data_IF_514918914196
#
_entry.id   IF_514918914196
#
_cell.length_a   1.000
_cell.length_b   1.000
_cell.length_c   1.000
_cell.angle_alpha   90.00
_cell.angle_beta   90.00
_cell.angle_gamma   90.00
#
_symmetry.space_group_name_H-M   'P 1'
#
loop_
_entity.id
_entity.type
_entity.pdbx_description
1 polymer ?
#
# COMPACT_ATOMS: atom_id res chain seq x y z
N UNK A 1 -33.38 -45.49 -29.73
CA UNK A 1 -34.10 -44.32 -28.70
C UNK A 1 -33.97 -43.01 -27.97
N UNK A 2 -34.12 -41.98 -27.90
CA UNK A 2 -33.26 -40.91 -27.59
C UNK A 2 -32.75 -40.88 -26.21
N UNK A 3 -33.73 -41.81 -25.39
CA UNK A 3 -32.91 -42.33 -24.04
C UNK A 3 -31.71 -43.18 -24.05
N UNK A 4 -31.80 -43.93 -25.02
CA UNK A 4 -30.56 -45.16 -25.31
C UNK A 4 -29.22 -43.94 -25.83
N UNK A 5 -29.02 -43.10 -26.69
CA UNK A 5 -28.38 -41.90 -27.23
C UNK A 5 -27.69 -41.21 -25.53
N UNK A 6 -28.48 -40.56 -24.92
CA UNK A 6 -28.42 -39.84 -23.56
C UNK A 6 -27.51 -41.04 -22.41
N UNK A 7 -28.39 -42.26 -22.72
CA UNK A 7 -27.07 -43.63 -21.83
C UNK A 7 -25.67 -43.44 -22.34
N UNK A 8 -25.65 -43.25 -23.81
CA UNK A 8 -24.54 -44.07 -24.05
C UNK A 8 -23.40 -42.57 -24.15
N UNK A 9 -24.36 -41.51 -24.26
CA UNK A 9 -23.40 -40.13 -23.88
C UNK A 9 -22.79 -40.33 -22.71
N UNK A 10 -23.77 -40.42 -21.73
CA UNK A 10 -23.60 -40.23 -20.15
C UNK A 10 -22.27 -41.54 -19.95
N UNK A 11 -22.14 -42.59 -20.33
CA UNK A 11 -21.27 -43.74 -19.96
C UNK A 11 -19.84 -43.24 -20.84
N UNK A 12 -20.07 -42.97 -22.05
CA UNK A 12 -18.89 -42.02 -22.71
C UNK A 12 -18.04 -41.04 -21.77
N UNK A 13 -18.68 -40.11 -21.39
CA UNK A 13 -18.62 -38.78 -20.57
C UNK A 13 -17.61 -39.35 -19.46
N UNK A 14 -18.28 -40.65 -18.55
CA UNK A 14 -17.93 -41.36 -17.35
C UNK A 14 -16.61 -42.38 -17.71
N UNK A 15 -16.77 -42.64 -18.80
CA UNK A 15 -15.49 -43.22 -19.21
C UNK A 15 -13.91 -42.48 -19.45
N UNK A 16 -14.58 -41.21 -20.03
CA UNK A 16 -13.53 -40.23 -19.95
C UNK A 16 -13.01 -40.09 -18.97
N UNK A 17 -14.28 -39.31 -17.75
CA UNK A 17 -13.65 -39.00 -16.56
C UNK A 17 -12.93 -40.06 -15.69
N UNK A 18 -13.10 -41.24 -15.92
CA UNK A 18 -12.12 -42.29 -15.41
C UNK A 18 -10.67 -42.55 -16.09
N UNK A 19 -10.75 -42.12 -16.99
CA UNK A 19 -9.48 -42.30 -17.49
C UNK A 19 -8.40 -40.81 -17.06
N UNK A 20 -9.45 -39.55 -17.28
CA UNK A 20 -8.83 -38.78 -16.95
C UNK A 20 -8.08 -38.47 -15.35
N UNK A 21 -9.29 -38.88 -13.88
CA UNK A 21 -8.35 -39.22 -12.94
C UNK A 21 -7.52 -40.51 -13.02
N UNK A 22 -7.37 -41.68 -13.62
CA UNK A 22 -6.39 -42.35 -13.41
C UNK A 22 -5.16 -41.68 -13.89
N UNK A 23 -5.24 -40.89 -15.07
CA UNK A 23 -3.83 -40.44 -15.85
C UNK A 23 -3.37 -39.16 -14.69
N UNK A 24 -4.66 -38.68 -13.70
CA UNK A 24 -3.95 -37.64 -12.78
C UNK A 24 -2.95 -37.89 -11.81
N UNK A 25 -2.68 -39.25 -11.01
CA UNK A 25 -2.37 -39.49 -10.03
C UNK A 25 -2.16 -41.26 -10.28
N UNK A 26 -1.20 -41.75 -11.02
CA UNK A 26 -0.80 -43.28 -10.75
C UNK A 26 -0.45 -43.46 -9.74
N UNK A 27 -1.23 -44.48 -9.01
CA UNK A 27 -0.53 -45.11 -7.82
C UNK A 27 -1.25 -44.35 -6.03
N UNK A 28 -1.84 -43.49 -6.30
CA UNK A 28 -2.21 -42.55 -4.84
C UNK A 28 -3.76 -42.19 -5.26
N UNK A 29 -3.98 -42.18 -3.50
CA UNK A 29 -5.77 -42.03 -3.52
C UNK A 29 -6.63 -40.96 -4.00
N UNK A 30 -7.17 -40.63 -4.64
CA UNK A 30 -8.30 -39.61 -5.10
C UNK A 30 -8.69 -38.66 -4.07
N UNK A 31 -8.63 -37.52 -4.27
CA UNK A 31 -8.76 -36.51 -3.06
C UNK A 31 -10.71 -36.18 -3.82
N UNK A 32 -11.66 -36.32 -2.93
CA UNK A 32 -12.72 -35.46 -3.44
C UNK A 32 -12.89 -34.15 -4.50
N UNK A 33 -12.31 -33.47 -4.00
CA UNK A 33 -11.23 -31.83 -4.68
C UNK A 33 -10.86 -32.84 -6.26
N UNK A 34 -10.41 -33.32 -5.92
CA UNK A 34 -9.54 -33.72 -7.57
C UNK A 34 -10.49 -34.13 -8.44
N UNK A 35 -11.87 -35.30 -7.71
CA UNK A 35 -12.80 -35.34 -8.90
C UNK A 35 -13.43 -34.58 -9.18
N UNK A 36 -14.04 -33.67 -8.77
CA UNK A 36 -14.66 -32.14 -8.28
C UNK A 36 -13.91 -31.56 -9.67
N UNK A 37 -12.80 -31.62 -9.61
CA UNK A 37 -11.92 -30.76 -10.56
C UNK A 37 -12.07 -31.31 -12.13
N UNK A 38 -12.15 -32.74 -12.02
CA UNK A 38 -12.29 -33.21 -13.69
C UNK A 38 -13.54 -33.29 -14.12
N UNK A 39 -14.89 -33.34 -13.18
CA UNK A 39 -15.72 -32.89 -13.30
C UNK A 39 -16.39 -31.65 -14.42
N UNK A 40 -15.58 -30.90 -13.52
CA UNK A 40 -16.22 -29.64 -13.73
C UNK A 40 -14.88 -29.21 -15.05
N UNK A 41 -14.65 -29.84 -15.56
CA UNK A 41 -13.57 -29.89 -16.45
C UNK A 41 -12.42 -28.30 -16.34
N UNK A 42 -12.24 -28.68 -15.33
CA UNK A 42 -10.76 -27.97 -14.82
C UNK A 42 -9.63 -28.26 -14.78
N UNK A 43 -9.51 -29.46 -15.30
CA UNK A 43 -7.83 -30.04 -15.22
C UNK A 43 -7.61 -29.69 -16.51
N UNK A 44 -6.48 -29.46 -16.83
CA UNK A 44 -6.08 -28.72 -17.88
C UNK A 44 -5.11 -29.80 -18.28
N UNK A 45 -5.30 -30.54 -19.78
CA UNK A 45 -4.62 -31.44 -20.26
C UNK A 45 -3.03 -30.99 -20.30
N UNK A 46 -2.42 -32.41 -20.33
CA UNK A 46 -0.98 -31.93 -20.13
C UNK A 46 -0.29 -31.39 -20.66
N UNK A 47 -0.26 -29.70 -20.76
CA UNK A 47 0.70 -29.13 -21.85
C UNK A 47 1.57 -28.90 -20.52
N UNK A 48 2.80 -28.67 -20.78
CA UNK A 48 4.15 -28.36 -20.39
C UNK A 48 4.11 -27.11 -19.31
N UNK A 49 3.13 -27.41 -18.34
CA UNK A 49 2.96 -26.28 -17.13
C UNK A 49 4.06 -26.97 -16.38
N UNK A 50 4.05 -26.16 -15.05
CA UNK A 50 5.23 -26.31 -13.97
C UNK A 50 5.05 -25.41 -12.77
N UNK A 51 4.80 -25.25 -11.71
CA UNK A 51 5.05 -24.60 -10.86
C UNK A 51 5.76 -23.17 -11.41
N UNK A 52 6.61 -23.07 -12.01
CA UNK A 52 7.44 -22.25 -12.08
C UNK A 52 6.61 -21.11 -13.04
N UNK A 53 5.68 -21.93 -14.01
CA UNK A 53 5.44 -21.49 -15.45
C UNK A 53 3.90 -20.57 -15.07
N UNK A 54 3.25 -21.89 -13.76
CA UNK A 54 2.05 -21.08 -13.01
C UNK A 54 2.44 -19.42 -12.86
N UNK A 55 3.70 -19.79 -12.33
CA UNK A 55 3.89 -17.90 -11.27
C UNK A 55 3.99 -17.10 -12.68
N UNK A 56 4.91 -17.44 -13.52
CA UNK A 56 5.03 -16.65 -14.50
C UNK A 56 4.12 -16.21 -15.49
N UNK A 57 3.18 -16.77 -15.65
CA UNK A 57 1.62 -16.71 -16.21
C UNK A 57 0.46 -15.72 -15.07
N UNK A 58 0.50 -16.05 -13.87
CA UNK A 58 -0.17 -15.31 -12.99
C UNK A 58 0.63 -13.92 -12.98
N UNK A 59 1.89 -13.39 -12.99
CA UNK A 59 3.02 -12.01 -13.08
C UNK A 59 1.98 -11.60 -14.19
N UNK A 60 2.27 -12.69 -15.73
CA UNK A 60 1.82 -11.78 -16.78
C UNK A 60 0.47 -11.26 -17.17
N UNK A 61 -0.33 -12.02 -16.61
CA UNK A 61 -1.81 -11.92 -16.71
C UNK A 61 -2.04 -10.74 -15.48
N UNK A 62 -1.44 -10.57 -14.70
CA UNK A 62 -1.29 -8.92 -13.59
C UNK A 62 -0.89 -7.94 -14.61
N UNK A 63 0.05 -8.14 -15.64
CA UNK A 63 0.08 -6.87 -15.67
C UNK A 63 -0.21 -6.71 -17.15
N UNK A 64 -1.46 -7.28 -17.91
CA UNK A 64 -1.33 -7.35 -19.07
C UNK A 64 -3.21 -6.83 -18.83
N UNK A 65 -3.89 -7.97 -18.08
CA UNK A 65 -5.30 -7.65 -18.09
C UNK A 65 -6.05 -6.28 -17.25
N UNK A 66 -6.68 -6.49 -17.81
CA UNK A 66 -7.44 -4.96 -17.82
C UNK A 66 -6.79 -3.97 -18.15
N UNK A 67 -6.04 -3.92 -19.02
CA UNK A 67 -5.07 -2.48 -19.75
C UNK A 67 -3.86 -2.32 -18.65
N UNK A 68 -3.76 -3.31 -18.02
CA UNK A 68 -2.66 -3.20 -16.85
C UNK A 68 -2.69 -2.86 -15.31
N UNK A 69 -4.30 -2.43 -15.40
CA UNK A 69 -4.97 -2.17 -13.62
C UNK A 69 -4.22 -2.36 -12.32
N UNK A 70 -3.85 -4.13 -12.81
CA UNK A 70 -3.21 -5.01 -11.67
C UNK A 70 -1.65 -5.26 -12.10
N UNK A 71 -0.98 -4.17 -12.55
CA UNK A 71 0.06 -3.97 -13.04
C UNK A 71 1.51 -4.07 -11.89
N UNK A 72 0.91 -3.08 -10.90
CA UNK A 72 1.39 -3.40 -9.14
C UNK A 72 1.29 -4.30 -8.46
N UNK A 73 0.29 -5.26 -8.57
CA UNK A 73 -0.24 -5.80 -8.14
C UNK A 73 0.81 -7.55 -8.15
N UNK A 74 1.26 -7.73 -9.43
CA UNK A 74 2.70 -8.70 -10.42
C UNK A 74 3.92 -8.00 -9.69
N UNK A 75 4.17 -6.92 -9.15
CA UNK A 75 5.76 -6.46 -8.60
C UNK A 75 5.99 -7.22 -7.86
N UNK A 76 5.15 -7.68 -6.50
CA UNK A 76 5.44 -8.82 -5.36
C UNK A 76 5.88 -10.29 -5.83
N UNK A 77 4.87 -10.48 -6.41
CA UNK A 77 4.91 -11.85 -7.59
C UNK A 77 6.12 -12.16 -8.05
N UNK A 78 6.86 -11.27 -9.00
CA UNK A 78 7.93 -10.63 -9.26
C UNK A 78 9.04 -11.06 -8.76
N UNK A 79 8.77 -10.31 -7.70
CA UNK A 79 9.78 -10.46 -6.33
C UNK A 79 10.02 -11.29 -5.74
N UNK A 80 8.89 -12.22 -5.76
CA UNK A 80 9.63 -13.50 -4.92
C UNK A 80 9.48 -14.40 -5.69
N UNK A 81 8.94 -15.02 -7.05
CA UNK A 81 9.62 -15.46 -8.14
C UNK A 81 11.08 -15.46 -8.10
N UNK A 82 11.81 -13.89 -8.27
CA UNK A 82 13.13 -14.14 -8.27
C UNK A 82 13.90 -14.18 -7.28
N UNK A 83 13.29 -14.33 -6.33
CA UNK A 83 14.20 -14.51 -4.71
C UNK A 83 14.01 -16.16 -4.94
N UNK A 84 12.70 -16.69 -5.12
CA UNK A 84 12.86 -18.27 -5.36
C UNK A 84 13.72 -18.57 -5.82
N UNK A 85 13.84 -18.28 -7.39
CA UNK A 85 14.91 -18.64 -8.13
C UNK A 85 16.29 -18.38 -7.57
N UNK A 86 16.62 -17.33 -7.37
CA UNK A 86 18.33 -17.19 -6.61
C UNK A 86 18.55 -17.87 -5.40
N UNK A 87 17.33 -17.91 -4.23
CA UNK A 87 18.27 -18.92 -3.41
C UNK A 87 18.48 -20.53 -3.75
N UNK A 88 17.33 -21.06 -4.44
CA UNK A 88 17.47 -22.30 -4.48
C UNK A 88 18.17 -22.42 -6.24
N UNK A 89 18.66 -21.61 -6.38
CA UNK A 89 19.78 -21.81 -7.48
C UNK A 89 19.33 -22.39 -8.72
N UNK A 90 19.73 -22.99 -9.31
CA UNK A 90 19.65 -24.09 -10.91
C UNK A 90 18.88 -25.07 -10.31
N UNK A 91 18.27 -25.47 -8.75
CA UNK A 91 17.80 -26.64 -8.76
C UNK A 91 16.26 -26.36 -9.53
N UNK A 92 16.42 -26.80 -10.82
CA UNK A 92 15.32 -27.29 -11.57
C UNK A 92 14.34 -28.00 -10.59
N UNK A 93 13.36 -26.93 -10.46
CA UNK A 93 11.71 -27.84 -10.05
C UNK A 93 11.29 -28.20 -11.11
N UNK A 94 11.43 -29.47 -11.59
CA UNK A 94 10.74 -29.70 -13.15
C UNK A 94 9.29 -29.88 -12.92
N UNK A 95 8.16 -29.60 -13.98
CA UNK A 95 6.88 -29.52 -13.55
C UNK A 95 6.55 -28.94 -12.43
N UNK A 96 6.19 -30.25 -11.27
CA UNK A 96 5.07 -29.79 -9.90
C UNK A 96 6.26 -30.73 -8.73
N UNK A 97 7.05 -30.36 -9.21
CA UNK A 97 8.19 -31.16 -7.71
C UNK A 97 8.46 -30.35 -6.78
N UNK A 98 7.63 -29.59 -6.86
CA UNK A 98 8.18 -28.08 -5.87
C UNK A 98 7.63 -29.34 -4.27
N UNK A 99 8.62 -29.25 -3.07
CA UNK A 99 7.66 -29.82 -1.80
C UNK A 99 8.18 -28.97 -0.63
N UNK A 100 7.27 -29.48 0.32
CA UNK A 100 7.81 -28.78 1.47
C UNK A 100 9.41 -28.22 2.03
N UNK A 101 10.12 -28.96 1.65
CA UNK A 101 11.78 -29.02 1.68
C UNK A 101 12.22 -28.05 0.81
N UNK A 102 11.64 -27.72 -0.14
CA UNK A 102 12.21 -26.73 -1.47
C UNK A 102 11.72 -25.16 -0.80
N UNK A 103 10.37 -25.10 0.08
CA UNK A 103 10.02 -23.67 0.68
C UNK A 103 10.86 -23.98 1.77
N UNK A 104 11.27 -24.62 3.15
CA UNK A 104 11.76 -24.39 3.75
C UNK A 104 13.48 -23.77 3.78
N UNK A 105 14.28 -24.90 2.56
CA UNK A 105 15.48 -24.38 2.55
C UNK A 105 15.53 -23.07 1.44
N UNK A 106 14.29 -22.44 0.87
CA UNK A 106 14.49 -20.77 0.53
C UNK A 106 14.03 -20.33 1.81
N UNK A 107 13.35 -20.41 2.70
CA UNK A 107 12.86 -18.97 3.96
C UNK A 107 14.47 -19.37 5.00
N UNK A 108 14.86 -20.79 4.66
CA UNK A 108 16.72 -20.59 5.48
C UNK A 108 17.19 -19.63 4.57
N UNK A 109 17.29 -20.17 3.45
CA UNK A 109 18.58 -18.87 2.75
C UNK A 109 18.06 -17.19 3.04
N UNK A 110 16.66 -16.95 3.07
CA UNK A 110 16.11 -15.59 3.63
C UNK A 110 16.83 -15.35 4.39
N UNK A 111 16.78 -16.18 5.67
CA UNK A 111 16.82 -15.70 6.99
C UNK A 111 18.74 -15.55 6.98
N UNK A 112 18.97 -16.84 7.03
CA UNK A 112 21.02 -16.70 7.16
C UNK A 112 21.35 -16.36 5.80
N UNK A 113 20.90 -16.23 4.68
CA UNK A 113 21.75 -15.55 3.58
C UNK A 113 22.29 -17.06 3.01
N UNK A 114 22.95 -17.19 1.81
CA UNK A 114 23.64 -18.11 1.14
C UNK A 114 24.69 -17.91 0.14
N UNK A 115 25.39 -18.88 0.19
CA UNK A 115 26.83 -18.75 -0.99
C UNK A 115 26.11 -19.05 -2.32
N UNK A 116 26.27 -18.41 -3.42
CA UNK A 116 25.98 -18.90 -4.90
C UNK A 116 27.07 -19.48 -5.71
N UNK A 117 26.55 -20.12 -6.65
CA UNK A 117 27.21 -21.32 -7.45
C UNK A 117 28.32 -20.64 -7.95
N UNK A 118 28.02 -18.84 -8.20
CA UNK A 118 29.60 -18.13 -8.48
C UNK A 118 30.00 -17.69 -7.52
N UNK A 119 30.34 -18.18 -6.13
CA UNK A 119 30.65 -17.37 -5.09
C UNK A 119 29.73 -16.45 -4.46
N UNK A 120 28.87 -15.56 -4.90
CA UNK A 120 28.61 -14.61 -4.54
C UNK A 120 27.63 -14.83 -3.16
N UNK A 121 28.03 -13.71 -2.03
CA UNK A 121 27.25 -13.66 -0.89
C UNK A 121 25.73 -13.31 -1.28
N UNK A 122 24.85 -14.15 -0.94
CA UNK A 122 23.11 -13.40 -0.87
C UNK A 122 22.94 -12.84 0.56
N UNK A 123 22.41 -11.79 0.89
CA UNK A 123 22.50 -11.17 2.04
C UNK A 123 21.35 -11.79 2.67
N UNK A 124 21.02 -11.73 3.95
CA UNK A 124 19.78 -12.36 4.46
C UNK A 124 18.46 -11.16 4.30
N UNK A 125 17.28 -11.26 4.19
CA UNK A 125 16.00 -10.79 3.94
C UNK A 125 15.35 -10.12 5.00
N UNK A 126 15.20 -8.98 5.10
CA UNK A 126 14.11 -8.78 6.16
C UNK A 126 12.76 -9.24 6.54
N UNK A 127 12.70 -9.48 7.73
CA UNK A 127 11.25 -10.67 7.88
C UNK A 127 10.25 -10.37 6.97
N UNK A 128 9.81 -8.86 7.01
CA UNK A 128 8.64 -8.40 5.72
C UNK A 128 9.04 -8.65 4.62
N UNK A 129 10.03 -8.23 4.08
CA UNK A 129 9.92 -8.80 2.40
C UNK A 129 9.51 -10.44 2.23
N UNK A 130 10.15 -11.35 3.32
CA UNK A 130 10.12 -12.60 3.44
C UNK A 130 8.60 -13.17 4.06
N UNK A 131 7.96 -12.53 4.52
CA UNK A 131 6.51 -12.21 4.67
C UNK A 131 5.68 -12.31 3.84
N UNK A 132 6.50 -11.02 2.72
CA UNK A 132 5.72 -10.85 1.00
C UNK A 132 5.65 -11.63 0.26
N UNK A 133 7.23 -12.17 -0.09
CA UNK A 133 7.48 -13.56 -0.58
C UNK A 133 6.73 -14.59 -0.61
N UNK A 134 6.66 -14.86 0.79
CA UNK A 134 5.61 -16.02 1.08
C UNK A 134 4.85 -16.47 0.87
N UNK A 135 3.94 -15.18 1.25
CA UNK A 135 2.48 -14.55 0.65
C UNK A 135 2.23 -14.65 -0.66
N UNK A 136 3.50 -14.37 -1.52
CA UNK A 136 3.11 -14.64 -2.84
C UNK A 136 3.13 -16.43 -3.50
N UNK A 137 4.17 -16.92 -2.66
CA UNK A 137 4.54 -18.22 -3.00
C UNK A 137 3.03 -19.05 -2.58
N UNK A 138 2.50 -19.12 -1.38
CA UNK A 138 1.35 -19.67 -1.02
C UNK A 138 -0.21 -19.13 -1.74
N UNK A 139 0.20 -17.88 -2.41
CA UNK A 139 -1.27 -18.01 -3.55
C UNK A 139 -0.57 -18.41 -5.05
N UNK A 140 0.13 -18.56 -5.07
CA UNK A 140 0.71 -19.48 -6.27
C UNK A 140 0.59 -20.94 -5.96
N UNK A 141 0.67 -21.15 -4.73
CA UNK A 141 0.84 -22.79 -4.33
C UNK A 141 -0.85 -23.05 -4.58
N UNK A 142 -1.38 -22.21 -3.80
CA UNK A 142 -3.12 -22.44 -4.16
C UNK A 142 -3.45 -21.95 -5.45
N UNK A 143 -3.21 -21.64 -6.50
CA UNK A 143 -3.74 -21.76 -7.88
C UNK A 143 -3.46 -23.39 -8.28
N UNK A 144 -1.96 -23.47 -8.21
CA UNK A 144 -1.76 -24.60 -8.52
C UNK A 144 -2.65 -26.12 -8.22
N UNK A 145 -2.91 -25.84 -6.81
CA UNK A 145 -3.76 -26.69 -6.18
C UNK A 145 -5.44 -26.78 -6.76
N UNK A 146 -5.91 -25.77 -7.10
CA UNK A 146 -7.28 -25.10 -7.64
C UNK A 146 -7.54 -25.38 -9.02
N UNK A 147 -5.79 -25.66 -9.61
CA UNK A 147 -6.10 -26.37 -10.86
C UNK A 147 -6.17 -27.92 -11.35
N UNK A 148 -5.73 -28.43 -10.13
CA UNK A 148 -5.92 -29.76 -9.94
C UNK A 148 -4.13 -30.63 -9.64
N UNK A 149 -2.94 -29.34 -9.87
CA UNK A 149 -1.62 -29.80 -9.43
C UNK A 149 -1.56 -29.78 -7.95
N UNK A 150 -0.29 -30.67 -7.50
CA UNK A 150 0.38 -30.30 -5.73
C UNK A 150 -1.25 -31.06 -5.06
N UNK A 151 -1.96 -31.71 -5.59
CA UNK A 151 -3.42 -32.08 -4.59
C UNK A 151 -2.65 -33.40 -3.42
N UNK A 152 -1.71 -34.03 -3.80
CA UNK A 152 -0.78 -35.32 -3.34
C UNK A 152 0.39 -34.36 -2.49
N UNK A 153 0.97 -33.06 -2.78
CA UNK A 153 1.85 -32.79 -2.11
C UNK A 153 1.81 -31.89 -1.04
N UNK A 154 2.15 -32.32 0.47
CA UNK A 154 1.79 -31.44 1.43
C UNK A 154 1.97 -30.18 1.07
N UNK A 155 0.99 -29.70 1.98
CA UNK A 155 0.68 -28.33 2.25
C UNK A 155 1.83 -27.80 3.20
N UNK A 156 2.59 -26.20 2.25
CA UNK A 156 3.66 -25.90 3.09
C UNK A 156 3.40 -25.19 4.49
N UNK A 157 2.39 -23.95 4.17
CA UNK A 157 2.14 -22.74 5.19
C UNK A 157 1.24 -23.38 5.96
N UNK A 158 1.49 -23.00 7.33
CA UNK A 158 1.03 -22.92 8.33
C UNK A 158 1.44 -22.39 9.63
N UNK A 159 0.75 -21.30 10.45
CA UNK A 159 1.09 -20.60 12.00
C UNK A 159 1.04 -21.51 13.06
N UNK A 160 0.37 -22.71 12.82
CA UNK A 160 -0.02 -23.40 14.20
C UNK A 160 0.98 -24.73 14.21
N UNK A 161 0.74 -25.27 13.00
CA UNK A 161 1.62 -26.35 13.02
C UNK A 161 2.91 -26.71 12.82
N UNK A 162 3.44 -27.52 13.56
CA UNK A 162 5.07 -28.09 13.73
C UNK A 162 5.32 -28.51 12.39
N UNK A 163 6.97 -27.94 11.73
CA UNK A 163 6.85 -28.67 10.55
C UNK A 163 6.85 -27.84 9.31
N UNK A 164 5.59 -27.31 9.60
CA UNK A 164 5.44 -26.55 8.22
C UNK A 164 5.82 -24.76 8.84
N UNK A 165 6.02 -23.81 7.06
CA UNK A 165 6.61 -22.49 7.36
C UNK A 165 5.75 -21.72 7.85
N UNK A 166 6.07 -20.65 8.60
CA UNK A 166 5.19 -19.61 9.27
C UNK A 166 5.46 -18.42 8.45
N UNK A 167 4.54 -17.86 8.10
CA UNK A 167 4.39 -16.66 7.05
C UNK A 167 4.34 -15.47 8.22
N UNK A 168 5.71 -14.73 8.17
CA UNK A 168 6.00 -13.58 9.31
C UNK A 168 5.02 -12.74 8.38
N UNK A 169 4.24 -12.02 10.04
CA UNK A 169 3.68 -10.81 10.19
C UNK A 169 4.45 -9.21 9.58
N UNK A 170 3.79 -8.62 9.46
CA UNK A 170 4.75 -7.09 8.72
C UNK A 170 4.94 -6.58 9.89
N UNK A 171 6.37 -6.01 10.03
CA UNK A 171 7.06 -5.13 10.99
C UNK A 171 5.77 -4.29 11.52
N UNK A 172 5.91 -4.22 12.69
CA UNK A 172 5.33 -2.73 13.14
C UNK A 172 6.07 -1.34 12.43
N UNK A 173 5.67 -0.50 12.50
CA UNK A 173 6.12 0.95 11.59
C UNK A 173 5.16 1.85 12.90
N UNK A 174 5.19 2.14 13.87
CA UNK A 174 4.95 2.81 14.74
C UNK A 174 5.91 4.21 14.87
N UNK A 175 7.47 3.97 15.13
CA UNK A 175 7.98 5.20 14.91
C UNK A 175 8.26 5.77 13.76
N UNK A 176 7.59 5.41 12.23
CA UNK A 176 7.82 5.98 11.32
C UNK A 176 6.91 7.55 11.27
N UNK A 177 6.71 8.26 12.59
CA UNK A 177 6.08 9.34 11.58
C UNK A 177 6.91 10.57 12.12
N UNK A 178 5.97 12.04 12.00
CA UNK A 178 6.37 13.07 12.42
C UNK A 178 5.39 13.75 13.00
N UNK A 179 5.60 13.94 14.40
CA UNK A 179 4.61 14.94 15.84
C UNK A 179 4.25 16.26 14.69
N UNK A 180 2.89 16.60 15.51
CA UNK A 180 2.76 17.97 14.94
C UNK A 180 3.40 19.10 15.07
N UNK A 181 4.44 19.09 15.89
CA UNK A 181 5.45 20.28 16.07
C UNK A 181 6.61 20.24 15.43
N UNK A 182 6.98 19.30 14.68
CA UNK A 182 7.85 19.18 13.45
C UNK A 182 7.53 19.08 12.29
N UNK A 183 6.19 18.76 12.24
CA UNK A 183 5.40 18.97 11.12
C UNK A 183 4.86 20.82 10.52
N UNK A 184 4.57 21.11 11.74
CA UNK A 184 4.34 22.96 12.03
C UNK A 184 5.54 23.49 11.36
N UNK A 185 7.12 22.80 12.06
CA UNK A 185 8.27 23.58 11.18
C UNK A 185 8.62 23.09 9.52
N UNK A 186 8.29 22.30 9.43
CA UNK A 186 8.33 21.92 7.54
C UNK A 186 7.46 22.84 7.12
N UNK A 187 6.01 22.92 7.74
CA UNK A 187 5.39 23.82 6.91
C UNK A 187 5.83 25.23 7.41
N UNK A 188 6.45 25.94 8.09
CA UNK A 188 7.16 27.21 8.02
C UNK A 188 8.08 27.08 7.42
N UNK A 189 9.10 25.97 7.28
CA UNK A 189 10.14 26.05 6.01
C UNK A 189 9.66 26.20 4.60
N UNK A 190 8.42 25.81 4.59
CA UNK A 190 7.54 25.86 3.27
C UNK A 190 6.90 27.00 2.75
N UNK A 191 6.47 27.94 3.76
CA UNK A 191 5.76 29.21 3.96
C UNK A 191 7.42 30.37 4.22
N UNK A 192 8.20 30.11 4.05
CA UNK A 192 9.20 31.14 5.24
C UNK A 192 10.34 31.05 3.21
N UNK A 193 10.55 30.24 2.65
CA UNK A 193 11.36 29.55 1.78
C UNK A 193 12.78 29.88 1.90
N UNK A 194 13.28 29.71 2.97
CA UNK A 194 14.58 30.10 4.10
C UNK A 194 15.48 28.69 3.81
N UNK A 195 16.04 27.99 2.31
CA UNK A 195 16.69 27.46 1.92
C UNK A 195 17.83 27.73 1.91
N UNK A 196 19.86 27.22 2.17
CA UNK A 196 20.60 27.25 2.11
C UNK A 196 21.34 27.81 0.68
N UNK A 197 21.73 29.04 1.03
CA UNK A 197 22.23 29.65 -0.39
C UNK A 197 23.58 28.86 -0.78
N UNK A 198 24.14 27.71 0.04
CA UNK A 198 24.51 26.88 -0.81
C UNK A 198 24.76 25.47 -1.24
N UNK A 199 23.05 25.87 -1.44
CA UNK A 199 22.56 24.95 -2.53
C UNK A 199 22.86 25.41 -4.10
N UNK A 200 23.06 24.29 -4.78
CA UNK A 200 23.39 24.48 -6.32
C UNK A 200 21.93 24.70 -7.16
N UNK A 201 22.32 25.92 -8.09
CA UNK A 201 20.97 26.75 -8.26
C UNK A 201 20.00 25.69 -9.16
N UNK A 202 18.76 26.45 -8.90
CA UNK A 202 17.48 25.54 -8.88
C UNK A 202 17.41 23.90 -8.04
N UNK A 203 17.99 23.81 -7.22
CA UNK A 203 17.88 22.90 -6.19
C UNK A 203 16.82 22.94 -5.03
N UNK A 204 16.96 24.70 -4.60
CA UNK A 204 15.87 25.04 -3.52
C UNK A 204 14.29 24.80 -4.10
N UNK A 205 14.30 25.49 -5.88
CA UNK A 205 12.81 25.46 -6.01
C UNK A 205 12.29 23.41 -6.03
N UNK A 206 13.39 23.14 -6.65
CA UNK A 206 12.67 21.77 -6.37
C UNK A 206 12.47 21.34 -4.82
N UNK A 207 13.66 21.28 -4.14
CA UNK A 207 13.60 21.02 -2.76
C UNK A 207 11.92 21.70 -2.21
N UNK A 208 11.77 22.74 -2.74
CA UNK A 208 10.16 23.50 -1.63
C UNK A 208 9.14 22.67 -2.97
N UNK A 209 8.79 22.44 -3.62
CA UNK A 209 8.30 21.73 -4.50
C UNK A 209 8.23 20.27 -4.10
N UNK A 210 9.35 19.94 -3.17
CA UNK A 210 9.19 18.13 -3.02
C UNK A 210 8.32 18.53 -1.53
N UNK A 211 8.74 19.30 -0.92
CA UNK A 211 8.44 19.62 0.85
C UNK A 211 6.49 20.10 0.24
N UNK A 212 6.18 20.75 -0.38
CA UNK A 212 5.03 20.71 -0.87
C UNK A 212 3.89 19.91 -1.15
N UNK A 213 4.47 18.94 -2.20
CA UNK A 213 3.97 17.25 -2.30
C UNK A 213 4.20 16.46 -1.05
N UNK A 214 5.09 16.33 0.10
CA UNK A 214 4.90 15.72 1.37
C UNK A 214 4.12 16.17 1.98
N UNK A 215 3.55 17.73 2.36
CA UNK A 215 2.96 18.26 3.18
C UNK A 215 1.51 18.22 2.50
N UNK A 216 1.12 18.33 1.09
CA UNK A 216 -0.01 17.80 0.65
C UNK A 216 -0.17 16.12 0.96
N UNK A 217 0.50 15.50 1.06
CA UNK A 217 0.11 14.12 1.72
C UNK A 217 -0.28 14.15 2.78
N UNK A 218 0.39 14.95 3.87
CA UNK A 218 0.31 14.64 5.20
C UNK A 218 -1.37 15.67 5.71
N UNK A 219 -1.52 16.82 5.16
CA UNK A 219 -2.64 17.39 5.32
C UNK A 219 -3.88 17.26 4.45
N UNK A 220 -3.77 16.04 3.33
CA UNK A 220 -4.60 15.74 2.34
C UNK A 220 -4.94 14.22 2.93
N UNK A 221 -5.48 13.95 4.68
CA UNK A 221 -5.66 12.62 4.87
C UNK A 221 -4.61 11.60 5.24
N UNK A 222 -3.54 12.20 4.25
CA UNK A 222 -2.24 10.99 4.32
C UNK A 222 -2.36 10.39 3.01
N UNK A 223 -2.60 11.26 2.33
CA UNK A 223 -2.93 10.56 0.75
C UNK A 223 -0.77 10.13 0.29
N UNK A 224 -1.05 8.80 -0.43
CA UNK A 224 0.36 8.62 -1.00
C UNK A 224 0.66 9.10 -2.06
N UNK A 225 1.34 9.71 -2.62
CA UNK A 225 2.30 10.16 -3.74
C UNK A 225 1.06 9.60 -5.05
N UNK A 226 1.08 8.66 -5.34
CA UNK A 226 0.12 7.70 -6.71
C UNK A 226 -1.20 8.50 -6.51
N UNK A 227 -2.06 8.84 -5.42
CA UNK A 227 -2.98 9.18 -5.20
C UNK A 227 -3.42 11.10 -5.41
N UNK A 228 -2.25 11.84 -5.08
CA UNK A 228 -1.88 12.88 -5.31
C UNK A 228 -1.69 13.14 -6.48
N UNK A 229 -0.59 12.08 -7.89
CA UNK A 229 -0.66 12.35 -8.92
C UNK A 229 -1.86 12.00 -9.59
N UNK A 230 -2.63 11.69 -9.24
CA UNK A 230 -3.88 11.38 -9.64
C UNK A 230 -5.10 12.21 -9.87
N UNK A 231 -4.98 13.04 -7.92
CA UNK A 231 -6.01 14.21 -8.30
C UNK A 231 -6.38 15.04 -9.01
N UNK A 232 -7.52 15.20 -9.23
CA UNK A 232 -7.66 16.08 -10.36
C UNK A 232 -8.99 17.19 -9.52
N UNK A 233 -9.42 18.41 -10.31
CA UNK A 233 -10.63 19.42 -10.28
C UNK A 233 -11.90 18.94 -10.75
N UNK A 234 -12.29 18.17 -10.07
CA UNK A 234 -13.37 17.29 -10.32
C UNK A 234 -14.83 18.54 -9.79
N UNK A 235 -15.40 18.20 -10.46
CA UNK A 235 -16.78 19.09 -10.65
C UNK A 235 -17.12 19.52 -8.93
N UNK A 236 -17.35 18.63 -8.07
CA UNK A 236 -17.32 18.53 -6.62
C UNK A 236 -16.63 19.90 -5.71
N UNK A 237 -15.08 20.25 -6.46
CA UNK A 237 -14.27 20.90 -5.51
C UNK A 237 -14.90 22.31 -6.03
N UNK A 238 -15.65 22.52 -7.36
CA UNK A 238 -16.28 24.02 -7.57
C UNK A 238 -17.74 23.94 -6.96
N UNK A 239 -18.27 22.61 -6.77
CA UNK A 239 -19.68 23.57 -5.76
C UNK A 239 -19.18 23.25 -4.36
N UNK A 240 -18.53 22.81 -4.31
CA UNK A 240 -17.99 23.27 -2.53
C UNK A 240 -16.85 24.40 -2.24
N UNK A 241 -17.34 25.48 -3.33
CA UNK A 241 -16.32 26.15 -2.99
C UNK A 241 -15.17 26.36 -3.51
N UNK A 242 -14.25 25.08 -3.75
CA UNK A 242 -12.89 24.92 -3.03
C UNK A 242 -12.91 24.63 -2.15
N UNK A 243 -13.38 23.78 -1.31
CA UNK A 243 -13.67 23.85 0.21
C UNK A 243 -12.86 22.21 0.39
N UNK A 244 -13.07 21.44 -1.40
CA UNK A 244 -13.04 20.02 -0.70
C UNK A 244 -12.84 19.56 -1.67
N UNK A 245 -11.80 18.02 -2.39
CA UNK A 245 -11.67 17.42 -3.28
C UNK A 245 -12.34 16.04 -2.85
N UNK A 246 -13.18 15.82 -3.99
CA UNK A 246 -13.73 14.49 -3.75
C UNK A 246 -12.64 13.42 -4.96
N UNK A 247 -12.08 12.01 -3.93
CA UNK A 247 -11.23 11.24 -4.83
C UNK A 247 -11.79 9.72 -4.48
N UNK A 248 -11.64 8.82 -5.57
CA UNK A 248 -11.56 7.61 -5.24
C UNK A 248 -10.41 7.06 -5.75
N UNK A 249 -10.74 6.58 -5.16
CA UNK A 249 -9.32 5.80 -4.48
C UNK A 249 -9.10 4.41 -5.12
N UNK A 250 -8.11 4.28 -6.14
CA UNK A 250 -7.90 2.57 -7.14
C UNK A 250 -8.02 1.73 -6.29
N UNK A 251 -7.47 1.83 -5.14
CA UNK A 251 -6.53 0.30 -4.56
C UNK A 251 -8.14 0.07 -3.68
N UNK A 252 -8.83 0.41 -2.96
CA UNK A 252 -9.79 0.44 -2.32
C UNK A 252 -11.20 -0.01 -3.06
N UNK A 253 -11.10 0.75 -4.49
CA UNK A 253 -12.28 0.74 -5.22
C UNK A 253 -13.30 -0.98 -5.39
N UNK A 254 -13.02 -1.73 -5.51
CA UNK A 254 -13.34 -2.73 -5.98
C UNK A 254 -13.81 -3.52 -4.35
N UNK A 255 -13.24 -2.88 -3.73
CA UNK A 255 -13.52 -3.56 -1.87
C UNK A 255 -14.12 -3.23 -1.04
N UNK A 256 -13.86 -1.89 -1.10
CA UNK A 256 -15.39 -0.63 -0.34
C UNK A 256 -16.70 -0.80 -1.02
N UNK A 257 -18.03 -0.44 -0.16
CA UNK A 257 -19.34 -0.79 -0.43
C UNK A 257 -19.49 0.76 -1.34
N UNK A 258 -18.75 1.95 -0.38
CA UNK A 258 -18.51 3.42 -1.22
C UNK A 258 -17.81 3.70 -2.40
N UNK A 259 -17.62 2.58 -2.91
CA UNK A 259 -16.42 2.38 -4.41
C UNK A 259 -14.59 2.77 -4.01
N UNK A 260 -14.66 3.31 -2.69
CA UNK A 260 -13.37 4.27 -2.12
C UNK A 260 -13.64 5.77 -2.15
N UNK A 261 -14.27 6.19 -2.19
CA UNK A 261 -14.75 7.74 -2.17
C UNK A 261 -14.01 8.02 -0.80
N UNK A 262 -13.68 9.28 -0.88
CA UNK A 262 -12.71 10.23 -0.10
C UNK A 262 -13.33 11.50 0.27
N UNK A 263 -13.12 12.25 0.99
CA UNK A 263 -13.22 13.37 1.09
C UNK A 263 -12.39 14.12 1.63
N UNK A 264 -11.49 15.34 0.81
CA UNK A 264 -9.76 15.80 1.21
C UNK A 264 -10.63 17.04 1.32
N UNK A 265 -10.73 17.48 2.77
CA UNK A 265 -10.64 18.77 3.43
C UNK A 265 -10.01 19.98 2.98
N UNK A 266 -10.07 20.85 2.52
CA UNK A 266 -9.27 22.02 2.13
C UNK A 266 -8.99 23.21 3.43
N UNK A 267 -8.02 22.57 4.31
CA UNK A 267 -7.70 23.84 5.44
C UNK A 267 -6.58 25.05 4.58
N UNK A 268 -6.64 25.73 5.13
CA UNK A 268 -5.87 27.01 5.15
C UNK A 268 -4.43 26.83 4.40
N UNK A 269 -4.09 25.99 5.67
CA UNK A 269 -2.29 25.60 4.98
C UNK A 269 -2.11 25.25 4.18
N UNK A 270 -3.46 24.20 4.05
CA UNK A 270 -3.33 23.14 2.32
C UNK A 270 -3.51 23.89 1.18
N UNK A 271 -4.40 25.25 1.66
CA UNK A 271 -4.73 26.11 0.26
C UNK A 271 -3.79 26.94 -0.21
N UNK A 272 -2.77 27.39 0.49
CA UNK A 272 -1.61 27.97 0.66
C UNK A 272 -0.60 27.18 -0.36
N UNK A 273 -0.35 25.62 0.30
CA UNK A 273 0.29 25.24 -0.51
C UNK A 273 -0.11 24.82 -1.89
N UNK A 274 -1.59 24.70 -2.43
CA UNK A 274 -2.32 24.73 -3.66
C UNK A 274 -1.63 25.50 -4.39
N UNK A 275 -1.80 26.64 -3.88
CA UNK A 275 -1.97 28.18 -4.39
C UNK A 275 -0.40 28.50 -4.81
N UNK A 276 0.21 27.79 -4.53
CA UNK A 276 2.14 27.80 -4.61
C UNK A 276 2.77 26.86 -5.77
N UNK A 277 2.16 25.51 -5.60
CA UNK A 277 3.08 24.24 -6.34
C UNK A 277 1.87 23.66 -7.25
N UNK A 278 0.05 23.98 -6.76
CA UNK A 278 -0.67 23.28 -7.74
C UNK A 278 -0.79 23.62 -9.41
N UNK A 279 -1.08 23.40 -9.88
CA UNK A 279 -1.76 23.79 -11.32
C UNK A 279 -3.00 24.30 -11.48
N UNK A 280 -3.30 25.83 -11.70
CA UNK A 280 -4.22 26.79 -12.05
C UNK A 280 -5.47 25.77 -12.16
N UNK A 281 -6.86 25.87 -10.71
CA UNK A 281 -7.77 25.15 -11.23
C UNK A 281 -8.61 25.18 -13.13
N UNK A 282 -8.96 24.26 -12.98
CA UNK A 282 -9.68 23.84 -14.32
C UNK A 282 -10.03 22.50 -14.50
N UNK A 283 -11.57 22.65 -14.76
CA UNK A 283 -12.48 21.14 -14.62
C UNK A 283 -12.33 19.99 -14.95
N UNK A 284 -11.80 18.92 -14.57
CA UNK A 284 -11.03 17.55 -15.16
C UNK A 284 -9.65 17.46 -14.63
N UNK A 285 -8.78 18.86 -15.11
CA UNK A 285 -7.67 18.50 -15.09
C UNK A 285 -6.81 18.24 -14.04
N UNK A 286 -5.99 17.46 -13.81
CA UNK A 286 -4.74 17.37 -12.84
C UNK A 286 -4.63 18.44 -11.96
N UNK A 287 -4.22 18.22 -10.54
CA UNK A 287 -3.97 19.14 -9.71
C UNK A 287 -2.45 19.42 -9.84
N UNK A 288 -1.89 18.30 -9.86
CA UNK A 288 -0.15 18.37 -10.28
C UNK A 288 0.08 17.37 -11.25
N UNK A 289 -0.11 18.01 -12.46
CA UNK A 289 0.10 17.32 -13.85
C UNK A 289 1.77 16.97 -13.82
N UNK A 290 2.73 17.89 -13.50
CA UNK A 290 4.34 17.65 -13.51
C UNK A 290 4.53 16.04 -12.76
N UNK A 291 3.88 15.56 -12.30
CA UNK A 291 3.93 14.06 -11.62
C UNK A 291 4.08 13.08 -12.84
N UNK A 292 3.00 13.14 -13.96
CA UNK A 292 2.59 12.05 -14.33
C UNK A 292 3.45 12.39 -16.01
N UNK A 293 3.20 13.81 -16.13
CA UNK A 293 4.10 14.08 -17.51
C UNK A 293 3.20 13.24 -18.64
N UNK A 294 1.79 13.44 -18.31
CA UNK A 294 0.60 13.33 -19.56
C UNK A 294 0.69 11.70 -19.81
N UNK A 295 1.15 10.56 -18.53
CA UNK A 295 1.39 9.05 -18.56
C UNK A 295 -0.26 8.85 -18.24
N UNK A 296 -0.30 7.83 -19.28
CA UNK A 296 -1.90 7.05 -18.70
C UNK A 296 -1.77 5.58 -18.42
N UNK A 297 -1.24 5.07 -19.07
CA UNK A 297 -0.76 3.69 -18.77
C UNK A 297 -0.24 3.41 -17.29
N UNK A 298 -0.24 2.64 -16.82
CA UNK A 298 -0.68 1.88 -15.19
C UNK A 298 1.51 1.98 -14.97
N UNK A 299 1.61 0.87 -15.85
CA UNK A 299 3.34 0.86 -15.98
C UNK A 299 4.05 2.61 -15.93
N UNK A 300 3.90 3.18 -16.83
CA UNK A 300 3.75 4.39 -17.01
C UNK A 300 3.91 5.13 -16.08
N UNK A 301 2.57 5.47 -15.01
CA UNK A 301 2.14 6.15 -14.19
C UNK A 301 2.66 5.31 -12.84
N UNK A 302 3.18 4.86 -12.74
CA UNK A 302 3.83 3.94 -11.83
C UNK A 302 5.64 4.22 -11.61
N UNK A 303 5.71 4.17 -12.96
CA UNK A 303 7.26 4.33 -12.85
C UNK A 303 7.63 5.81 -12.57
N UNK A 304 6.33 6.68 -13.30
CA UNK A 304 6.91 8.17 -12.94
C UNK A 304 6.42 8.63 -11.32
N UNK A 305 5.67 8.01 -10.85
CA UNK A 305 5.32 8.15 -8.88
C UNK A 305 6.50 7.67 -8.26
N UNK A 306 7.20 6.86 -8.79
CA UNK A 306 8.03 5.73 -8.31
C UNK A 306 9.18 7.03 -8.11
N UNK A 307 9.43 7.53 -9.39
CA UNK A 307 10.93 8.22 -9.66
C UNK A 307 10.75 9.42 -8.65
N UNK A 308 9.26 10.54 -8.98
CA UNK A 308 8.92 11.34 -8.17
C UNK A 308 9.07 11.06 -6.49
N UNK A 309 8.47 9.88 -6.02
CA UNK A 309 8.34 9.72 -4.27
C UNK A 309 9.81 9.29 -4.09
N UNK A 310 10.95 9.01 -4.41
CA UNK A 310 12.57 9.17 -4.18
C UNK A 310 13.13 10.45 -4.31
N UNK A 311 12.37 11.32 -5.15
CA UNK A 311 13.21 12.77 -5.30
C UNK A 311 12.28 13.45 -4.23
N UNK A 312 11.28 13.36 -3.68
CA UNK A 312 10.67 14.07 -2.44
C UNK A 312 11.46 13.07 -1.35
N UNK A 313 11.47 11.81 -1.14
CA UNK A 313 12.08 11.22 -0.07
C UNK A 313 13.65 12.21 -0.11
N UNK A 314 14.50 12.31 -1.09
CA UNK A 314 15.60 12.70 -0.95
C UNK A 314 15.96 14.07 -0.80
N UNK A 315 15.16 14.70 -1.37
CA UNK A 315 15.11 16.17 -0.83
C UNK A 315 14.56 16.76 0.15
N UNK A 316 13.93 15.64 1.08
CA UNK A 316 12.95 16.18 2.20
C UNK A 316 14.03 15.44 3.47
N UNK A 317 14.88 14.35 3.26
CA UNK A 317 15.93 14.25 4.04
C UNK A 317 17.16 15.64 4.14
N UNK A 318 17.17 16.02 2.97
CA UNK A 318 17.82 17.04 2.83
C UNK A 318 17.70 18.20 3.80
N UNK A 319 16.20 18.49 3.38
CA UNK A 319 15.82 19.70 4.04
C UNK A 319 15.94 19.31 5.68
N UNK A 320 15.49 18.06 6.39
CA UNK A 320 15.92 17.44 7.53
C UNK A 320 17.18 17.92 7.89
N UNK A 321 18.12 17.85 7.39
CA UNK A 321 19.46 17.96 7.68
C UNK A 321 19.70 19.01 7.49
N UNK A 322 19.53 19.97 6.82
CA UNK A 322 20.73 21.15 6.17
C UNK A 322 19.64 22.17 6.83
N UNK A 323 18.77 22.44 6.75
CA UNK A 323 17.86 23.43 7.37
C UNK A 323 17.15 23.14 8.35
N UNK A 324 16.63 21.84 8.79
CA UNK A 324 15.96 22.06 10.43
C UNK A 324 17.02 21.08 11.26
N UNK A 325 18.14 20.91 10.35
CA UNK A 325 19.04 20.19 11.87
C UNK A 325 18.95 18.63 12.43
N UNK A 326 17.80 18.32 11.79
CA UNK A 326 17.34 16.79 12.12
C UNK A 326 17.70 15.77 11.34
N UNK A 327 17.99 14.54 12.01
CA UNK A 327 18.88 13.19 11.87
C UNK A 327 18.01 12.23 11.59
N UNK A 328 16.49 12.01 11.21
CA UNK A 328 15.72 11.70 10.58
C UNK A 328 15.53 11.29 9.12
N UNK A 329 15.11 10.70 8.23
CA UNK A 329 15.24 10.39 7.21
C UNK A 329 13.42 9.99 6.79
N UNK A 330 12.20 11.16 6.43
CA UNK A 330 11.09 10.72 6.14
C UNK A 330 10.83 11.00 4.81
N UNK A 331 9.50 9.32 4.68
CA UNK A 331 9.47 8.82 2.89
C UNK A 331 8.13 9.40 3.31
N UNK A 332 7.71 9.27 1.71
CA UNK A 332 6.19 9.47 2.00
C UNK A 332 5.19 8.96 2.50
N UNK A 333 5.40 7.71 3.49
CA UNK A 333 5.03 6.88 3.81
C UNK A 333 4.72 7.49 5.23
N UNK A 334 6.07 8.43 5.56
CA UNK A 334 5.64 8.73 7.35
C UNK A 334 5.06 10.19 7.08
N UNK A 335 4.24 11.01 5.94
CA UNK A 335 3.01 11.92 5.96
C UNK A 335 1.67 10.89 6.02
N UNK A 336 1.40 9.98 5.75
CA UNK A 336 0.21 8.88 6.28
C UNK A 336 0.41 8.30 7.50
N UNK A 337 1.79 7.54 8.01
CA UNK A 337 1.80 7.83 9.43
C UNK A 337 1.42 9.40 10.44
N UNK A 338 2.00 9.79 10.16
CA UNK A 338 1.85 11.29 11.05
C UNK A 338 0.57 11.93 10.72
N UNK A 339 -0.23 12.04 9.51
CA UNK A 339 -1.85 12.23 9.82
C UNK A 339 -2.60 11.20 10.65
N UNK A 340 -2.66 9.95 10.71
CA UNK A 340 -3.14 9.02 11.71
C UNK A 340 -2.61 9.09 13.12
N UNK A 341 -1.31 9.16 13.25
CA UNK A 341 -0.97 9.09 15.15
C UNK A 341 -1.32 10.50 15.16
N UNK A 342 -0.88 12.32 14.78
CA UNK A 342 -1.09 13.00 14.88
C UNK A 342 -2.52 13.54 15.31
N UNK A 343 -3.63 12.97 14.52
CA UNK A 343 -4.91 13.10 15.00
C UNK A 343 -6.20 12.39 15.91
N UNK A 344 -5.34 11.10 16.26
CA UNK A 344 -5.13 9.79 17.28
C UNK A 344 -4.79 10.79 18.19
N UNK A 345 -3.34 11.29 18.79
CA UNK A 345 -3.17 11.77 19.30
C UNK A 345 -4.03 13.49 20.07
N UNK A 346 -4.44 14.05 18.64
CA UNK A 346 -5.09 15.21 18.88
C UNK A 346 -6.87 15.12 19.62
N UNK A 347 -6.73 13.59 20.17
CA UNK A 347 -8.05 12.94 19.96
C UNK A 347 -9.40 12.91 19.12
N UNK A 348 -9.06 12.73 17.96
CA UNK A 348 -9.87 12.69 16.86
C UNK A 348 -10.39 11.70 16.59
N UNK A 349 -11.91 11.24 16.42
CA UNK A 349 -12.09 9.92 16.24
C UNK A 349 -11.46 8.94 15.59
N UNK A 350 -11.33 7.61 15.76
CA UNK A 350 -10.41 6.64 14.81
C UNK A 350 -11.43 6.43 13.65
N UNK A 351 -13.00 6.61 13.34
CA UNK A 351 -13.81 6.39 12.40
C UNK A 351 -13.52 7.94 11.10
N UNK A 352 -13.34 8.56 11.81
CA UNK A 352 -12.80 9.77 11.41
C UNK A 352 -11.50 9.41 10.16
N UNK A 353 -10.53 9.00 11.39
CA UNK A 353 -9.36 8.90 10.46
C UNK A 353 -8.99 7.58 9.46
N UNK A 354 -10.08 6.50 9.85
CA UNK A 354 -10.40 5.29 8.75
C UNK A 354 -11.16 5.42 7.68
N UNK A 355 -12.00 6.73 7.30
CA UNK A 355 -12.56 7.21 6.88
C UNK A 355 -12.03 8.20 5.73
N UNK A 356 -10.70 8.68 6.04
CA UNK A 356 -10.38 9.67 5.60
C UNK A 356 -9.26 9.24 4.72
N UNK A 357 -8.85 8.10 5.54
CA UNK A 357 -7.59 7.16 4.97
C UNK A 357 -8.14 6.03 3.77
N UNK A 358 -9.17 5.83 3.26
CA UNK A 358 -9.98 5.09 2.72
C UNK A 358 -9.77 3.91 3.33
N UNK A 359 -9.41 3.36 4.53
CA UNK A 359 -9.22 2.00 5.43
C UNK A 359 -10.66 1.33 5.24
N UNK A 360 -10.89 0.43 4.79
CA UNK A 360 -12.19 -0.63 4.84
C UNK A 360 -12.00 -1.16 6.39
N UNK A 361 -13.05 -0.60 7.13
CA UNK A 361 -13.25 -1.09 8.48
C UNK A 361 -14.13 -2.66 8.30
N UNK A 362 -13.65 -3.43 9.27
CA UNK A 362 -14.94 -4.68 9.25
C UNK A 362 -15.72 -3.99 9.43
N UNK A 363 -17.02 -4.01 8.47
CA UNK A 363 -18.18 -3.29 8.12
C UNK A 363 -18.95 -4.14 9.45
N UNK A 364 -19.48 -3.24 9.91
CA UNK A 364 -20.48 -4.01 11.00
C UNK A 364 -22.15 -3.43 10.02
N UNK A 365 -22.81 -3.87 10.10
CA UNK A 365 -24.28 -3.56 9.77
C UNK A 365 -24.68 -1.95 10.27
N UNK A 366 -24.33 -1.79 11.03
CA UNK A 366 -24.27 -0.44 11.61
C UNK A 366 -23.91 0.84 10.58
N UNK A 367 -22.96 0.42 10.14
CA UNK A 367 -21.64 1.66 9.45
C UNK A 367 -22.38 1.77 7.93
N UNK A 368 -23.87 0.92 7.32
CA UNK A 368 -24.44 1.18 6.33
C UNK A 368 -25.67 2.47 6.71
N UNK A 369 -25.67 2.58 7.55
CA UNK A 369 -26.87 4.10 8.01
C UNK A 369 -25.83 4.90 8.70
N UNK A 370 -25.16 4.66 8.92
CA UNK A 370 -24.06 5.62 9.17
C UNK A 370 -23.32 7.33 8.11
N UNK A 371 -23.91 8.12 7.97
CA UNK A 371 -23.92 8.91 6.97
C UNK A 371 -22.02 9.86 7.26
N UNK A 372 -21.35 10.02 6.36
CA UNK A 372 -20.07 11.15 6.17
C UNK A 372 -20.27 11.84 7.03
N UNK A 373 -18.85 12.03 7.20
CA UNK A 373 -18.23 13.64 8.48
C UNK A 373 -19.38 14.85 7.47
N UNK A 374 -19.84 16.08 7.99
CA UNK A 374 -19.87 17.16 7.46
C UNK A 374 -18.69 17.51 7.62
N UNK A 375 -18.58 18.49 6.18
CA UNK A 375 -17.26 18.83 5.57
C UNK A 375 -16.67 19.73 6.74
N UNK A 376 -17.55 20.33 7.52
CA UNK A 376 -17.11 21.33 8.46
C UNK A 376 -16.18 20.29 9.65
N UNK A 377 -16.58 19.67 9.68
CA UNK A 377 -16.28 18.96 10.98
C UNK A 377 -14.70 17.90 10.49
N UNK A 378 -14.73 17.74 8.84
CA UNK A 378 -13.77 17.21 8.70
C UNK A 378 -12.73 18.35 8.36
N UNK A 379 -13.17 19.74 8.31
CA UNK A 379 -12.06 20.98 8.13
C UNK A 379 -11.61 20.98 9.69
N UNK A 380 -12.54 21.13 10.78
CA UNK A 380 -12.26 20.98 12.00
C UNK A 380 -11.31 20.08 12.76
N UNK A 381 -11.23 18.83 12.24
CA UNK A 381 -10.33 17.46 12.81
C UNK A 381 -8.98 17.93 11.90
N UNK A 382 -9.03 18.05 10.64
CA UNK A 382 -7.59 18.33 9.83
C UNK A 382 -6.82 19.66 10.45
N UNK A 383 -7.86 20.66 10.69
CA UNK A 383 -7.01 22.37 11.06
C UNK A 383 -6.01 21.28 12.68
N UNK A 384 -6.66 20.66 13.41
CA UNK A 384 -5.78 20.06 14.50
C UNK A 384 -4.28 19.66 13.72
N UNK A 385 -4.26 19.06 12.31
CA UNK A 385 -3.01 18.89 12.10
C UNK A 385 -1.61 19.61 11.53
N UNK A 386 -1.82 21.06 12.25
CA UNK A 386 -0.45 21.96 12.71
C UNK A 386 -0.93 22.60 13.62
N UNK A 387 -0.06 23.27 13.98
CA UNK A 387 -0.05 23.88 15.57
C UNK A 387 0.30 25.83 14.83
N UNK A 388 -0.34 26.23 14.43
CA UNK A 388 -0.07 27.24 13.65
C UNK A 388 0.06 28.62 14.57
N UNK A 389 -0.50 28.37 16.18
CA UNK A 389 -0.78 29.42 16.79
C UNK A 389 -0.52 28.71 18.27
N UNK A 390 0.99 28.76 18.29
CA UNK A 390 1.31 27.45 19.14
C UNK A 390 1.34 28.67 20.79
N UNK A 391 0.55 28.38 21.58
CA UNK A 391 0.27 29.06 22.71
C UNK A 391 1.93 29.81 23.50
N UNK A 392 2.44 30.54 23.71
CA UNK A 392 3.74 30.77 23.82
C UNK A 392 4.08 29.73 24.88
N UNK A 393 4.74 29.02 24.81
CA UNK A 393 5.90 27.89 26.09
C UNK A 393 5.75 29.11 27.40
N UNK A 394 4.78 28.78 28.39
CA UNK A 394 5.07 29.31 29.49
C UNK A 394 6.20 29.12 30.47
N UNK A 395 7.11 29.53 30.38
CA UNK A 395 8.70 28.92 31.19
C UNK A 395 8.36 29.52 32.78
N UNK A 396 9.16 28.76 33.58
CA UNK A 396 9.32 29.44 35.20
C UNK A 396 9.29 30.50 35.40
N UNK A 397 9.85 31.50 34.61
CA UNK A 397 10.27 32.77 34.32
C UNK A 397 9.09 33.49 34.74
N UNK A 398 8.66 33.04 33.16
CA UNK A 398 7.70 34.21 33.01
C UNK A 398 6.17 33.49 34.30
N UNK A 399 5.81 32.17 34.48
CA UNK A 399 5.29 32.00 36.16
C UNK A 399 5.59 33.14 36.96
N UNK A 400 7.26 33.05 37.64
CA UNK A 400 7.05 34.01 38.45
C UNK A 400 6.81 35.16 38.56
N UNK A 401 6.79 35.86 37.06
CA UNK A 401 6.77 37.61 36.75
C UNK A 401 5.06 37.61 36.76
N UNK A 402 4.42 36.78 36.59
CA UNK A 402 3.06 36.71 36.55
C UNK A 402 2.24 37.50 37.79
N UNK A 403 1.04 38.62 36.97
CA UNK A 403 -0.29 38.67 38.01
C UNK A 403 -0.68 37.83 38.96
N UNK A 404 -1.59 37.78 39.68
CA UNK A 404 -2.13 37.38 40.51
C UNK A 404 -3.63 36.91 39.67
N UNK A 405 -3.95 38.04 38.86
CA UNK A 405 -5.11 37.64 37.40
C UNK A 405 -5.01 37.65 36.12
N UNK A 406 -3.75 37.14 36.24
CA UNK A 406 -3.07 36.84 35.12
C UNK A 406 -2.88 35.29 35.14
N UNK A 407 -2.82 34.43 36.41
CA UNK A 407 -1.93 33.13 36.25
C UNK A 407 -3.69 32.62 36.96
N UNK A 408 -4.30 33.54 37.49
CA UNK A 408 -6.14 32.93 37.42
C UNK A 408 -6.90 33.16 36.45
N UNK A 409 -6.33 33.62 35.00
CA UNK A 409 -7.26 33.23 33.99
C UNK A 409 -6.34 32.30 33.33
N UNK A 410 -5.44 32.33 33.51
CA UNK A 410 -4.63 31.01 32.79
C UNK A 410 -5.39 29.95 33.69
N UNK A 411 -5.19 30.09 34.69
CA UNK A 411 -5.98 28.28 35.05
C UNK A 411 -7.24 28.43 35.01
N UNK A 412 -8.20 29.07 34.42
CA UNK A 412 -9.52 29.34 33.95
C UNK A 412 -9.24 28.73 32.80
N UNK A 413 -8.62 29.32 31.71
CA UNK A 413 -8.04 28.47 30.35
C UNK A 413 -7.62 27.19 30.50
N UNK A 414 -6.55 26.78 31.38
CA UNK A 414 -6.46 25.21 31.54
C UNK A 414 -7.36 24.23 31.64
N UNK A 415 -8.87 24.93 32.28
CA UNK A 415 -9.53 24.18 33.23
C UNK A 415 -11.02 23.88 31.97
N UNK A 416 -10.62 24.48 31.12
CA UNK A 416 -11.70 24.66 29.70
C UNK A 416 -11.08 23.72 28.70
N UNK A 417 -10.14 23.42 28.82
CA UNK A 417 -9.33 22.51 27.76
C UNK A 417 -9.67 21.30 28.22
#
# INVERSE_FOLDING_TARGET
>A
SPKYEEKKRLLETVDRYKEMLVNLNPGHELTLDAVRMVVEGKVASQTSESFIGIWEEIIHNLRTENNGARYTTAEPYETALNSFKRFLWKEDIKGFEVSIEHIKKWEDGMINGAIGPDGKKLKPVKSTTRGINMRQCRAVWNECRRRGYLLQTEYPFSNAKKGKVSIPAPASRKDEYLDIARMTELYQVFVNKNYPDTWKKGYAERAHYALGLFLVQYLGNGFNLVDVAQLTYSQYYFDTERRAFKFYRKKTRGRSKNGGEVIIPITEPLQHILDDIAAPPKLNALVFPHILEGATHERDIRKRVSGENSNVQDRLIKICKDVLHWEVRPSGTWARHSFATNLTHAGVERSYIDEGMAHSQGQSVTDLYIAKYPLEKQIEYNSKLLNLNPTPAITKDDIKNMSKEEMAALLIELMEK
#
